data_IF_082523869942
#
_entry.id   IF_082523869942
#
_cell.length_a   1.000
_cell.length_b   1.000
_cell.length_c   1.000
_cell.angle_alpha   90.00
_cell.angle_beta   90.00
_cell.angle_gamma   90.00
#
_symmetry.space_group_name_H-M   'P 1'
#
loop_
_entity.id
_entity.type
_entity.pdbx_description
1 polymer ?
#
# COMPACT_ATOMS: atom_id res chain seq x y z
N UNK A 1 -15.59 27.59 -47.58
CA UNK A 1 -16.42 26.18 -46.54
C UNK A 1 -15.41 25.49 -46.11
N UNK A 2 -13.78 26.03 -46.61
CA UNK A 2 -12.93 24.76 -45.87
C UNK A 2 -12.33 25.45 -44.10
N UNK A 3 -12.78 27.03 -44.29
CA UNK A 3 -12.23 27.40 -43.09
C UNK A 3 -12.99 27.04 -41.74
N UNK A 4 -14.30 26.59 -41.95
CA UNK A 4 -14.97 25.88 -40.67
C UNK A 4 -14.81 24.58 -40.43
N UNK A 5 -14.28 23.95 -41.82
CA UNK A 5 -14.14 22.16 -41.42
C UNK A 5 -12.84 22.34 -40.67
N UNK A 6 -11.83 23.17 -41.07
CA UNK A 6 -10.31 23.29 -40.67
C UNK A 6 -11.07 23.89 -39.00
N UNK A 7 -11.77 24.47 -38.84
CA UNK A 7 -12.26 24.92 -37.32
C UNK A 7 -12.67 23.83 -36.50
N UNK A 8 -13.53 23.35 -37.37
CA UNK A 8 -14.24 22.02 -36.36
C UNK A 8 -13.35 20.80 -36.08
N UNK A 9 -12.20 20.27 -37.41
CA UNK A 9 -11.15 19.52 -36.59
C UNK A 9 -10.64 20.02 -35.61
N UNK A 10 -9.75 21.23 -36.03
CA UNK A 10 -9.34 22.20 -34.90
C UNK A 10 -9.79 21.96 -33.37
N UNK A 11 -10.96 21.78 -33.17
CA UNK A 11 -11.28 22.25 -31.82
C UNK A 11 -11.77 20.49 -30.97
N UNK A 12 -12.16 19.42 -31.98
CA UNK A 12 -11.82 18.48 -31.89
C UNK A 12 -10.47 17.53 -31.42
N UNK A 13 -9.25 18.06 -32.18
CA UNK A 13 -8.23 17.65 -31.74
C UNK A 13 -7.53 18.51 -30.32
N UNK A 14 -8.44 19.47 -29.93
CA UNK A 14 -7.77 20.15 -29.07
C UNK A 14 -8.51 19.36 -27.47
N UNK A 15 -10.22 18.74 -27.94
CA UNK A 15 -10.45 17.92 -26.78
C UNK A 15 -9.99 17.29 -26.58
N UNK A 16 -9.71 16.36 -28.11
CA UNK A 16 -8.77 14.93 -27.80
C UNK A 16 -7.49 14.76 -26.66
N UNK A 17 -6.77 16.17 -26.98
CA UNK A 17 -5.45 16.22 -26.13
C UNK A 17 -5.57 16.90 -25.12
N UNK A 18 -6.78 17.34 -24.59
CA UNK A 18 -6.99 17.79 -23.62
C UNK A 18 -7.46 16.26 -22.52
N UNK A 19 -8.51 15.45 -23.12
CA UNK A 19 -8.62 14.44 -22.63
C UNK A 19 -7.65 13.09 -22.17
N UNK A 20 -6.73 13.15 -23.16
CA UNK A 20 -5.25 12.55 -22.56
C UNK A 20 -4.53 12.89 -21.69
N UNK A 21 -4.29 14.06 -21.87
CA UNK A 21 -3.57 14.72 -20.66
C UNK A 21 -4.25 14.57 -19.18
N UNK A 22 -5.24 14.94 -18.81
CA UNK A 22 -5.92 14.38 -17.99
C UNK A 22 -5.91 13.09 -17.47
N UNK A 23 -6.38 11.88 -18.95
CA UNK A 23 -5.55 11.06 -18.10
C UNK A 23 -4.26 10.51 -17.64
N UNK A 24 -3.35 11.24 -18.24
CA UNK A 24 -2.20 10.78 -18.09
C UNK A 24 -1.51 11.76 -16.99
N UNK A 25 -1.99 12.51 -16.05
CA UNK A 25 -2.27 13.28 -14.70
C UNK A 25 -2.38 12.20 -13.75
N UNK A 26 -3.96 11.76 -14.15
CA UNK A 26 -4.36 10.94 -13.33
C UNK A 26 -3.72 9.98 -12.79
N UNK A 27 -2.99 8.94 -14.13
CA UNK A 27 -2.24 7.96 -14.19
C UNK A 27 -1.10 8.16 -13.06
N UNK A 28 -0.12 9.43 -13.71
CA UNK A 28 1.17 9.60 -12.81
C UNK A 28 0.79 9.83 -11.55
N UNK A 29 -0.24 10.71 -10.73
CA UNK A 29 -0.94 10.71 -9.37
C UNK A 29 -1.02 9.29 -8.73
N UNK A 30 -2.01 7.88 -9.44
CA UNK A 30 -1.64 6.80 -8.83
C UNK A 30 -0.54 6.07 -8.79
N UNK A 31 0.37 6.30 -9.62
CA UNK A 31 1.38 5.88 -9.63
C UNK A 31 2.62 6.11 -8.43
N UNK A 32 2.37 7.93 -8.30
CA UNK A 32 2.87 8.43 -7.05
C UNK A 32 2.35 7.81 -5.92
N UNK A 33 1.31 7.43 -5.98
CA UNK A 33 0.68 6.89 -4.63
C UNK A 33 0.88 5.94 -4.17
N UNK A 34 1.22 4.80 -4.99
CA UNK A 34 1.36 3.66 -5.26
C UNK A 34 2.52 3.72 -4.37
N UNK A 35 3.83 4.53 -5.14
CA UNK A 35 5.13 4.04 -4.74
C UNK A 35 5.71 4.39 -3.56
N UNK A 36 4.43 5.35 -2.80
CA UNK A 36 5.03 6.18 -1.58
C UNK A 36 4.20 5.37 -0.73
N UNK A 37 2.88 4.55 -0.76
CA UNK A 37 2.12 3.61 -0.28
C UNK A 37 3.26 1.75 -0.20
N UNK A 38 4.28 1.52 -0.82
CA UNK A 38 4.80 0.68 -1.17
C UNK A 38 6.13 0.90 -0.30
N UNK A 39 6.46 2.07 -0.14
CA UNK A 39 8.10 2.58 0.68
C UNK A 39 7.16 2.33 2.18
N UNK A 40 5.46 2.65 2.31
CA UNK A 40 5.42 2.77 3.94
C UNK A 40 4.72 1.10 4.37
N UNK A 41 4.67 0.38 3.10
CA UNK A 41 4.52 -1.31 3.16
C UNK A 41 5.99 -1.92 3.80
N UNK A 42 6.91 -1.61 3.27
CA UNK A 42 8.16 -1.64 3.12
C UNK A 42 8.92 -1.26 4.84
N UNK A 43 8.94 -0.04 4.73
CA UNK A 43 9.11 0.31 6.35
C UNK A 43 7.84 -0.47 7.33
N UNK A 44 6.93 -0.77 7.13
CA UNK A 44 6.27 -1.91 7.96
C UNK A 44 6.92 -3.14 8.03
N UNK A 45 7.57 -3.77 7.24
CA UNK A 45 7.89 -5.37 7.23
C UNK A 45 9.28 -4.89 7.70
N UNK A 46 10.09 -3.95 7.28
CA UNK A 46 11.45 -3.53 8.18
C UNK A 46 11.04 -3.49 9.56
N UNK A 47 10.10 -2.56 10.41
CA UNK A 47 10.05 -2.71 11.87
C UNK A 47 9.33 -4.22 12.14
N UNK A 48 8.66 -4.76 11.61
CA UNK A 48 8.33 -5.83 11.94
C UNK A 48 9.50 -7.01 12.31
N UNK A 49 10.05 -6.99 11.04
CA UNK A 49 11.84 -7.63 11.41
C UNK A 49 12.26 -7.08 12.17
N UNK A 50 12.37 -6.11 13.12
CA UNK A 50 12.90 -5.23 14.41
C UNK A 50 12.23 -6.07 15.37
N UNK A 51 10.80 -6.14 15.26
CA UNK A 51 10.20 -6.76 16.30
C UNK A 51 10.55 -8.20 16.87
N UNK A 52 10.92 -8.60 15.74
CA UNK A 52 11.17 -10.58 15.49
C UNK A 52 12.80 -10.29 16.22
N UNK A 53 13.48 -9.63 16.09
CA UNK A 53 14.56 -9.54 16.22
C UNK A 53 15.04 -8.94 18.04
N UNK A 54 13.80 -8.04 18.74
CA UNK A 54 14.08 -7.42 19.67
C UNK A 54 13.29 -8.07 20.51
N UNK A 55 12.34 -9.32 20.49
CA UNK A 55 11.52 -10.08 20.93
C UNK A 55 11.80 -11.27 21.10
N UNK A 56 12.16 -11.78 22.18
CA UNK A 56 11.88 -13.35 21.80
C UNK A 56 10.79 -14.33 20.86
N UNK A 57 11.48 -15.39 20.06
CA UNK A 57 10.65 -15.71 18.90
C UNK A 57 9.66 -16.03 18.94
N UNK A 58 9.41 -16.95 20.63
CA UNK A 58 7.89 -17.46 20.85
C UNK A 58 7.28 -16.37 21.00
N UNK A 59 7.56 -15.23 21.54
CA UNK A 59 6.16 -14.04 21.41
C UNK A 59 5.55 -13.59 20.17
N UNK A 60 7.25 -13.40 19.76
CA UNK A 60 6.49 -13.04 18.13
C UNK A 60 5.57 -14.20 17.14
N UNK A 61 6.15 -15.14 17.57
CA UNK A 61 5.61 -16.50 16.96
C UNK A 61 3.61 -16.97 17.71
N UNK A 62 3.33 -16.30 19.19
CA UNK A 62 2.49 -16.25 19.06
C UNK A 62 1.48 -15.17 18.63
N UNK A 63 1.90 -14.04 17.84
CA UNK A 63 1.01 -13.30 17.51
C UNK A 63 0.42 -13.80 15.92
N UNK A 64 -1.13 -13.64 15.90
CA UNK A 64 -1.84 -13.81 14.84
C UNK A 64 -3.26 -13.14 14.39
N UNK A 65 -3.24 -13.19 13.33
CA UNK A 65 -4.32 -12.65 13.03
C UNK A 65 -4.25 -10.93 12.68
N UNK A 66 -4.93 -9.56 12.49
CA UNK A 66 -4.95 -8.69 12.28
C UNK A 66 -4.57 -7.64 12.75
N UNK A 67 -3.47 -6.68 12.83
CA UNK A 67 -3.07 -5.65 13.60
C UNK A 67 -2.88 -4.30 12.84
N UNK A 68 -3.38 -2.90 13.54
CA UNK A 68 -2.36 -1.74 12.53
C UNK A 68 -1.36 -1.73 13.39
N UNK A 69 -0.55 -1.52 12.18
CA UNK A 69 0.99 -0.70 12.25
C UNK A 69 0.84 0.89 12.20
N UNK A 70 -0.06 1.73 11.65
CA UNK A 70 -0.01 2.80 11.16
C UNK A 70 1.43 3.73 12.08
N UNK A 71 1.03 3.76 13.32
CA UNK A 71 1.82 4.25 14.51
C UNK A 71 3.68 3.36 14.58
N UNK A 72 3.48 2.12 13.87
CA UNK A 72 5.04 1.33 14.24
C UNK A 72 5.18 0.76 15.90
N UNK A 73 3.33 0.10 15.97
CA UNK A 73 3.24 -0.45 17.33
C UNK A 73 2.19 -1.15 16.81
N UNK A 74 2.25 -2.44 17.32
CA UNK A 74 0.78 -3.59 17.67
C UNK A 74 -0.38 -2.78 17.78
N UNK A 75 -1.34 -2.53 17.31
CA UNK A 75 -2.59 -2.04 17.43
C UNK A 75 -3.50 -2.58 17.19
N UNK A 76 -5.22 -2.73 17.49
CA UNK A 76 -6.06 -2.84 17.29
C UNK A 76 -6.68 -2.47 15.99
N UNK A 77 -7.66 -2.72 14.89
CA UNK A 77 -8.29 -2.26 13.99
C UNK A 77 -9.59 -1.74 14.45
N UNK A 78 -9.76 -0.63 13.86
CA UNK A 78 -9.55 -0.05 12.54
C UNK A 78 -8.38 0.71 12.81
N UNK A 79 -7.74 1.11 11.28
CA UNK A 79 -6.53 1.60 11.25
C UNK A 79 -6.65 3.13 11.28
N UNK A 80 -6.14 4.12 12.28
CA UNK A 80 -5.74 5.24 12.18
C UNK A 80 -4.67 5.57 10.84
N UNK A 81 -4.62 6.86 10.29
CA UNK A 81 -3.62 7.35 9.21
C UNK A 81 -2.21 7.42 9.44
N UNK A 82 -1.29 7.27 8.65
CA UNK A 82 0.22 7.62 9.41
C UNK A 82 0.15 8.71 9.16
N UNK A 83 0.18 9.17 10.90
CA UNK A 83 0.53 10.52 10.97
C UNK A 83 -0.34 11.55 10.55
N UNK A 84 0.02 12.35 9.37
CA UNK A 84 -1.19 13.58 8.59
C UNK A 84 -0.86 12.79 7.21
N UNK A 85 -0.96 11.81 6.75
CA UNK A 85 -1.34 11.50 5.75
C UNK A 85 -2.48 11.26 5.16
N UNK A 86 -2.75 10.30 4.16
CA UNK A 86 -3.86 9.54 3.82
C UNK A 86 -3.41 8.35 3.98
N UNK A 87 -2.39 7.79 4.08
CA UNK A 87 -2.41 6.20 4.17
C UNK A 87 -2.61 5.47 5.89
N UNK A 88 -3.27 4.74 5.51
CA UNK A 88 -3.39 3.79 6.92
C UNK A 88 -2.64 2.45 6.51
N UNK A 89 -1.94 1.50 7.27
CA UNK A 89 -0.87 -0.02 7.35
C UNK A 89 -1.38 -0.72 8.77
N UNK A 90 -1.99 -1.75 7.86
CA UNK A 90 -2.08 -2.89 8.48
C UNK A 90 -1.43 -4.24 8.19
N UNK A 91 -1.29 -5.07 8.93
CA UNK A 91 -0.37 -6.32 8.83
C UNK A 91 -1.40 -7.63 9.69
N UNK A 92 -1.34 -8.68 8.74
CA UNK A 92 -2.02 -9.51 8.98
C UNK A 92 -0.49 -10.57 8.88
N UNK A 93 -0.88 -11.29 10.55
CA UNK A 93 0.10 -12.10 10.80
C UNK A 93 -0.45 -13.35 11.14
N UNK A 94 0.41 -14.27 10.08
CA UNK A 94 0.02 -15.55 10.05
C UNK A 94 0.92 -17.30 10.50
N UNK A 95 0.85 -17.42 11.78
CA UNK A 95 2.17 -18.69 12.25
C UNK A 95 1.74 -19.61 11.66
N UNK A 96 2.60 -20.54 11.59
CA UNK A 96 2.43 -22.35 10.47
C UNK A 96 3.27 -22.68 11.22
N UNK A 97 3.91 -23.64 11.52
CA UNK A 97 4.45 -24.88 11.32
C UNK A 97 4.94 -25.53 9.93
N UNK A 98 5.92 -25.45 9.22
CA UNK A 98 6.22 -26.16 7.41
C UNK A 98 7.40 -26.69 7.85
N UNK A 99 7.60 -28.22 7.36
CA UNK A 99 8.76 -29.00 7.56
C UNK A 99 9.01 -29.29 9.13
N UNK A 100 8.40 -29.01 10.11
CA UNK A 100 9.15 -28.96 11.57
C UNK A 100 9.23 -27.48 12.33
N UNK A 101 9.63 -26.89 10.63
CA UNK A 101 9.94 -25.07 11.10
C UNK A 101 8.95 -24.13 11.72
N UNK A 102 8.80 -23.17 12.97
CA UNK A 102 8.09 -22.47 12.48
C UNK A 102 8.31 -21.07 11.45
N UNK A 103 7.06 -20.99 11.29
CA UNK A 103 7.03 -19.70 10.36
C UNK A 103 5.86 -18.47 10.73
N UNK A 104 6.70 -17.41 10.29
CA UNK A 104 5.32 -16.40 10.85
C UNK A 104 5.43 -15.92 9.22
N UNK A 105 4.13 -15.85 8.81
CA UNK A 105 3.98 -14.98 7.54
C UNK A 105 3.14 -13.48 7.64
N UNK A 106 3.92 -12.41 7.25
CA UNK A 106 3.44 -11.16 7.96
C UNK A 106 3.23 -10.75 6.75
N UNK A 107 1.64 -10.27 5.89
CA UNK A 107 1.25 -9.73 5.13
C UNK A 107 0.81 -7.68 5.71
N UNK A 108 1.61 -7.08 5.18
CA UNK A 108 1.74 -5.34 5.65
C UNK A 108 0.76 -4.56 4.44
N UNK A 109 -0.38 -4.11 4.72
CA UNK A 109 -1.41 -3.52 3.32
C UNK A 109 -1.58 -2.55 4.08
N UNK A 110 -0.68 -1.47 3.32
CA UNK A 110 -0.74 -0.23 2.89
C UNK A 110 -2.49 0.07 2.39
N UNK A 111 -3.39 1.14 2.94
CA UNK A 111 -4.56 1.27 2.09
C UNK A 111 -4.62 3.25 1.93
N UNK A 112 -5.12 3.77 1.13
CA UNK A 112 -5.47 5.54 0.80
C UNK A 112 -6.81 5.35 -0.18
N UNK A 113 -6.59 6.85 -0.59
CA UNK A 113 -8.46 6.93 -1.40
C UNK A 113 -7.91 7.88 -2.53
N UNK A 114 -8.67 7.24 -3.49
CA UNK A 114 -8.66 7.42 -4.63
C UNK A 114 -10.36 8.21 -4.99
N UNK A 115 -10.36 9.59 -4.57
CA UNK A 115 -11.62 10.00 -5.04
C UNK A 115 -12.75 9.42 -4.37
N UNK A 116 -13.41 8.32 -4.66
CA UNK A 116 -14.20 7.36 -4.06
C UNK A 116 -14.01 5.90 -4.27
N UNK A 117 -12.31 5.40 -4.59
CA UNK A 117 -12.11 4.54 -4.29
C UNK A 117 -10.98 4.20 -2.98
N UNK A 118 -11.17 3.16 -2.75
CA UNK A 118 -10.02 2.90 -2.04
C UNK A 118 -8.77 1.70 -2.80
N UNK A 119 -7.58 2.26 -2.81
CA UNK A 119 -6.65 1.57 -2.95
C UNK A 119 -5.55 1.07 -2.27
N UNK A 120 -5.04 0.39 -2.61
CA UNK A 120 -3.96 -0.71 -1.95
C UNK A 120 -2.80 -0.98 -2.18
N UNK A 121 -1.62 -1.12 -1.50
CA UNK A 121 -0.32 -2.17 -1.72
C UNK A 121 0.20 -2.89 -0.56
N UNK A 122 -0.05 -4.22 -1.00
CA UNK A 122 0.97 -4.91 0.28
C UNK A 122 1.83 -5.92 -0.20
N UNK A 123 2.73 -6.29 1.00
CA UNK A 123 4.26 -6.50 0.63
C UNK A 123 4.06 -7.75 2.05
N UNK A 124 4.63 -9.14 1.74
CA UNK A 124 4.34 -9.71 2.46
C UNK A 124 5.90 -10.15 2.81
N UNK A 125 6.46 -10.60 4.02
CA UNK A 125 7.10 -11.65 4.11
C UNK A 125 7.33 -12.68 5.39
N UNK A 126 8.29 -13.88 5.51
CA UNK A 126 8.61 -14.64 6.18
C UNK A 126 9.27 -15.14 6.75
N UNK A 127 9.18 -15.08 7.88
CA UNK A 127 10.53 -14.67 9.54
C UNK A 127 9.93 -16.85 9.91
N UNK A 128 11.17 -16.81 10.56
CA UNK A 128 12.05 -17.87 10.66
C UNK A 128 12.63 -17.90 12.14
N UNK A 129 13.03 -18.96 13.14
CA UNK A 129 13.83 -18.35 14.42
C UNK A 129 15.14 -18.17 13.75
N UNK A 130 15.87 -18.78 13.02
CA UNK A 130 17.25 -19.10 12.09
C UNK A 130 16.90 -18.47 10.80
#
# INVERSE_FOLDING_TARGET
MEILIAFAVAVIAIVGLAQIATKSVANAGAAKRSAQATVYAMEGLEWITGERDTTDWQTFYARSGAYCISGLTWASLPCGTIGTTEYSRSVVVTPAIVNSVQQVTAAVTVTWTEGTRTASVSQTSKFSPY
#
